data_IF_744260312107
#
_entry.id   IF_744260312107
#
_cell.length_a   1.000
_cell.length_b   1.000
_cell.length_c   1.000
_cell.angle_alpha   90.00
_cell.angle_beta   90.00
_cell.angle_gamma   90.00
#
_symmetry.space_group_name_H-M   'P 1'
#
loop_
_entity.id
_entity.type
_entity.pdbx_description
1 polymer ?
#
# COMPACT_ATOMS: atom_id res chain seq x y z
N UNK A 1 -9.54 4.34 21.70
CA UNK A 1 -8.12 4.10 21.37
C UNK A 1 -8.23 2.61 21.15
N UNK A 2 -7.37 1.41 20.48
CA UNK A 2 -8.28 0.24 20.66
C UNK A 2 -6.88 -0.38 21.89
N UNK A 3 -7.49 -1.38 22.49
CA UNK A 3 -6.41 -2.62 23.25
C UNK A 3 -5.15 -2.89 22.65
N UNK A 4 -4.43 -2.61 23.52
CA UNK A 4 -2.89 -3.55 23.33
C UNK A 4 -2.80 -4.45 22.61
N UNK A 5 -3.61 -6.05 23.32
CA UNK A 5 -4.37 -7.24 22.54
C UNK A 5 -4.63 -6.60 21.56
N UNK A 6 -6.45 -5.59 20.91
CA UNK A 6 -6.83 -5.27 19.78
C UNK A 6 -5.60 -5.29 18.54
N UNK A 7 -4.57 -4.43 18.89
CA UNK A 7 -3.36 -3.74 17.90
C UNK A 7 -2.57 -4.90 17.50
N UNK A 8 -2.29 -5.73 19.07
CA UNK A 8 -1.01 -7.10 18.27
C UNK A 8 -2.02 -7.71 17.31
N UNK A 9 -3.01 -7.86 17.32
CA UNK A 9 -3.94 -8.94 16.63
C UNK A 9 -3.90 -8.26 15.25
N UNK A 10 -4.03 -6.94 15.63
CA UNK A 10 -4.14 -6.33 14.07
C UNK A 10 -3.17 -6.10 12.98
N UNK A 11 -1.86 -6.30 13.82
CA UNK A 11 -0.70 -6.32 13.54
C UNK A 11 -0.24 -7.59 12.54
N UNK A 12 -0.79 -8.84 13.63
CA UNK A 12 -0.43 -9.93 12.81
C UNK A 12 -1.08 -10.02 11.48
N UNK A 13 -2.75 -9.60 11.14
CA UNK A 13 -2.99 -9.07 10.19
C UNK A 13 -2.38 -8.37 9.08
N UNK A 14 -2.51 -7.44 9.25
CA UNK A 14 -1.79 -6.60 8.42
C UNK A 14 -0.97 -6.34 8.37
N UNK A 15 0.44 -6.60 9.13
CA UNK A 15 1.52 -6.89 8.71
C UNK A 15 2.30 -7.51 7.26
N UNK A 16 1.80 -8.44 7.31
CA UNK A 16 2.33 -9.45 6.34
C UNK A 16 1.57 -8.67 4.78
N UNK A 17 0.33 -8.12 5.13
CA UNK A 17 -0.44 -8.18 3.69
C UNK A 17 0.29 -6.84 3.45
N UNK A 18 0.79 -5.73 4.38
CA UNK A 18 1.67 -4.49 3.79
C UNK A 18 3.39 -5.38 3.03
N UNK A 19 3.54 -5.80 3.83
CA UNK A 19 5.06 -6.76 3.62
C UNK A 19 5.09 -7.19 2.09
N UNK A 20 3.81 -7.77 1.91
CA UNK A 20 3.66 -8.28 0.32
C UNK A 20 3.48 -7.48 -0.74
N UNK A 21 2.53 -6.47 -0.35
CA UNK A 21 2.71 -5.44 -1.08
C UNK A 21 3.67 -4.58 -1.40
N UNK A 22 4.35 -4.14 -0.48
CA UNK A 22 5.58 -3.58 -0.41
C UNK A 22 6.70 -4.37 -1.61
N UNK A 23 6.74 -5.61 -1.04
CA UNK A 23 7.61 -6.50 -2.15
C UNK A 23 7.15 -6.82 -3.67
N UNK A 24 5.68 -6.59 -3.65
CA UNK A 24 5.40 -6.69 -5.10
C UNK A 24 5.40 -5.54 -5.88
N UNK A 25 5.56 -4.40 -5.61
CA UNK A 25 5.63 -3.35 -5.88
C UNK A 25 6.65 -2.95 -6.23
N UNK A 26 7.85 -3.00 -5.30
CA UNK A 26 9.12 -3.13 -5.37
C UNK A 26 9.82 -3.64 -6.60
N UNK A 27 9.50 -5.40 -6.64
CA UNK A 27 9.67 -5.98 -7.74
C UNK A 27 8.87 -5.68 -9.49
N UNK A 28 7.83 -4.28 -9.91
CA UNK A 28 6.94 -4.27 -10.18
C UNK A 28 6.35 -5.32 -10.70
N UNK A 29 5.69 -6.28 -9.87
CA UNK A 29 5.28 -7.38 -9.99
C UNK A 29 3.82 -7.66 -9.80
N UNK A 30 3.14 -7.27 -11.12
CA UNK A 30 1.59 -7.05 -10.74
C UNK A 30 0.74 -7.74 -10.12
N UNK A 31 0.99 -9.24 -10.66
CA UNK A 31 0.15 -10.11 -9.91
C UNK A 31 0.46 -10.05 -8.39
N UNK A 32 1.82 -10.29 -7.88
CA UNK A 32 1.88 -10.15 -6.92
C UNK A 32 1.66 -8.86 -6.08
N UNK A 33 1.41 -7.94 -6.66
CA UNK A 33 1.14 -6.28 -6.21
C UNK A 33 -0.37 -6.73 -5.82
N UNK A 34 -1.48 -7.19 -6.83
CA UNK A 34 -2.44 -7.44 -6.77
C UNK A 34 -3.41 -8.02 -5.98
N UNK A 35 -2.65 -9.32 -5.91
CA UNK A 35 -2.91 -10.46 -4.48
C UNK A 35 -3.05 -9.79 -3.29
N UNK A 36 -2.29 -8.52 -2.85
CA UNK A 36 -2.93 -7.84 -1.56
C UNK A 36 -4.07 -6.96 -1.43
N UNK A 37 -4.36 -6.96 -2.70
CA UNK A 37 -5.39 -6.04 -2.72
C UNK A 37 -6.61 -7.00 -2.69
N UNK A 38 -7.89 -5.89 -2.40
CA UNK A 38 -9.54 -6.16 -2.80
C UNK A 38 -9.75 -5.48 -3.46
N UNK A 39 -10.68 -5.66 -4.88
CA UNK A 39 -11.52 -5.16 -5.56
C UNK A 39 -12.70 -4.40 -5.35
N UNK A 40 -13.37 -3.52 -6.05
CA UNK A 40 -12.88 -2.46 -6.14
C UNK A 40 -11.85 -1.93 -5.49
N UNK A 41 -10.48 -1.57 -6.15
CA UNK A 41 -9.56 -1.04 -5.43
C UNK A 41 -9.55 0.82 -5.30
N UNK A 42 -10.05 1.67 -3.98
CA UNK A 42 -9.33 3.08 -4.31
C UNK A 42 -8.34 3.48 -4.03
N UNK A 43 -7.74 4.53 -4.25
CA UNK A 43 -7.31 6.02 -3.96
C UNK A 43 -6.78 6.76 -4.27
N UNK A 44 -7.13 7.53 -2.64
CA UNK A 44 -6.97 9.23 -2.50
C UNK A 44 -5.83 9.61 -2.96
N UNK A 45 -5.09 10.44 -3.83
CA UNK A 45 -4.05 11.32 -4.42
C UNK A 45 -4.72 12.20 -4.91
N UNK A 46 -3.68 13.56 -4.94
CA UNK A 46 -3.56 14.44 -5.46
C UNK A 46 -5.08 15.08 -6.25
N UNK A 47 -6.08 14.64 -4.68
CA UNK A 47 -7.32 16.08 -5.10
C UNK A 47 -8.31 15.03 -6.21
N UNK A 48 -7.73 13.62 -6.12
CA UNK A 48 -8.53 12.69 -7.33
C UNK A 48 -8.81 11.29 -6.50
N UNK A 49 -9.71 10.77 -6.27
CA UNK A 49 -10.18 9.35 -5.92
C UNK A 49 -10.37 8.70 -7.22
N UNK A 50 -9.36 7.11 -7.07
CA UNK A 50 -9.01 6.85 -8.21
C UNK A 50 -10.21 5.33 -7.61
N UNK A 51 -10.60 4.43 -8.34
CA UNK A 51 -10.75 3.65 -8.38
C UNK A 51 -10.80 2.32 -9.19
N UNK A 52 -10.34 1.58 -8.97
CA UNK A 52 -9.58 0.53 -9.75
C UNK A 52 -10.70 -1.14 -9.61
N UNK A 53 -10.99 -1.63 -10.61
CA UNK A 53 -11.60 -2.79 -11.13
C UNK A 53 -10.01 -3.41 -11.31
N UNK A 54 -10.23 -5.23 -11.21
CA UNK A 54 -9.19 -6.12 -11.45
C UNK A 54 -8.35 -6.06 -12.60
N UNK A 55 -9.37 -5.86 -13.60
CA UNK A 55 -8.91 -5.70 -15.27
C UNK A 55 -8.49 -4.17 -15.49
N UNK A 56 -8.92 -3.22 -14.19
CA UNK A 56 -8.52 -2.01 -14.90
C UNK A 56 -6.84 -1.77 -14.63
N UNK A 57 -6.12 -2.83 -14.02
CA UNK A 57 -4.96 -2.51 -13.45
C UNK A 57 -3.93 -4.04 -14.25
N UNK A 58 -3.58 -3.22 -15.08
CA UNK A 58 -3.09 -4.29 -16.34
C UNK A 58 -1.73 -4.06 -16.77
N UNK A 59 -1.11 -4.80 -17.61
CA UNK A 59 0.23 -3.84 -18.52
C UNK A 59 0.63 -2.54 -18.69
N UNK A 60 -0.76 -2.17 -19.08
CA UNK A 60 -0.18 -0.85 -19.22
C UNK A 60 -0.43 -0.04 -18.00
N UNK A 61 -0.89 -0.49 -16.97
CA UNK A 61 -0.50 0.09 -15.58
C UNK A 61 0.49 -0.25 -15.03
N UNK A 62 0.80 -1.03 -15.27
CA UNK A 62 2.35 -1.34 -14.56
C UNK A 62 3.24 -0.20 -15.20
N UNK A 63 3.32 -0.22 -16.34
CA UNK A 63 4.30 -0.02 -17.27
C UNK A 63 4.10 1.59 -16.78
N UNK A 64 2.85 2.47 -16.84
CA UNK A 64 3.33 4.40 -16.20
C UNK A 64 3.62 4.17 -15.14
N UNK A 65 3.15 3.27 -14.15
CA UNK A 65 4.05 3.25 -12.76
C UNK A 65 5.45 3.10 -12.87
N UNK A 66 5.95 2.33 -13.87
CA UNK A 66 7.42 2.08 -13.57
C UNK A 66 8.12 3.31 -14.63
N UNK A 67 7.46 3.84 -15.62
CA UNK A 67 7.80 5.55 -15.84
C UNK A 67 8.07 6.14 -15.30
N UNK A 68 6.80 6.40 -14.82
CA UNK A 68 6.85 7.67 -13.27
C UNK A 68 7.34 7.83 -12.42
N UNK A 69 7.78 6.26 -11.55
CA UNK A 69 8.70 5.87 -10.90
C UNK A 69 10.32 6.33 -10.99
N UNK A 70 10.37 5.69 -12.80
CA UNK A 70 11.96 6.01 -13.36
C UNK A 70 11.99 7.52 -13.42
N UNK A 71 11.27 8.70 -13.64
CA UNK A 71 11.11 9.52 -13.91
C UNK A 71 11.82 10.73 -12.56
N UNK A 72 11.63 10.21 -11.46
CA UNK A 72 11.96 10.46 -10.23
C UNK A 72 13.36 9.86 -9.68
N UNK A 73 13.77 9.14 -10.82
CA UNK A 73 15.22 8.48 -9.76
C UNK A 73 14.91 6.80 -8.58
N UNK A 74 13.59 6.80 -8.65
CA UNK A 74 13.56 5.61 -7.76
C UNK A 74 13.67 4.69 -7.97
N UNK A 75 14.46 3.29 -7.47
CA UNK A 75 15.02 2.27 -6.97
C UNK A 75 14.16 1.10 -6.54
N UNK A 76 13.80 1.30 -5.02
CA UNK A 76 12.73 0.85 -4.17
C UNK A 76 12.68 1.79 -2.87
N UNK A 77 11.22 1.17 -2.41
CA UNK A 77 10.77 2.10 -1.09
C UNK A 77 10.98 1.07 -0.10
N UNK A 78 11.12 1.60 1.00
CA UNK A 78 10.44 0.66 2.19
C UNK A 78 9.87 1.65 3.26
N UNK A 79 8.75 0.69 3.81
CA UNK A 79 8.15 1.46 5.24
C UNK A 79 8.83 1.72 6.22
N UNK A 80 8.86 3.11 6.57
CA UNK A 80 9.46 3.31 7.82
C UNK A 80 8.93 4.14 8.72
N UNK A 81 6.95 3.94 8.74
CA UNK A 81 6.59 3.95 9.64
C UNK A 81 5.07 2.66 9.90
N UNK A 82 4.66 2.23 10.62
CA UNK A 82 3.60 0.97 10.09
C UNK A 82 2.53 1.15 11.61
N UNK A 83 1.50 1.97 11.66
CA UNK A 83 1.05 2.08 12.83
C UNK A 83 -0.32 2.17 12.96
N UNK A 84 -1.11 0.76 13.75
CA UNK A 84 -2.33 0.70 13.89
C UNK A 84 -3.07 1.62 14.53
N UNK A 85 -3.99 2.11 14.16
CA UNK A 85 -4.74 3.28 14.82
C UNK A 85 -6.41 2.89 14.97
N UNK A 86 -6.74 2.29 14.16
CA UNK A 86 -8.26 1.94 14.67
C UNK A 86 -8.15 0.08 14.03
N UNK A 87 -8.82 -0.70 14.66
CA UNK A 87 -8.99 -1.94 14.21
C UNK A 87 -10.41 -2.66 14.57
N UNK A 88 -10.88 -3.62 13.89
CA UNK A 88 -11.78 -4.40 14.30
C UNK A 88 -11.91 -5.78 13.30
N UNK A 89 -12.43 -6.89 13.62
CA UNK A 89 -12.85 -8.51 12.97
C UNK A 89 -12.46 -7.83 11.59
N UNK A 90 -12.98 -6.70 10.97
CA UNK A 90 -13.54 -6.72 9.65
C UNK A 90 -12.57 -5.70 8.89
N UNK A 91 -11.99 -4.46 9.55
CA UNK A 91 -11.10 -3.39 8.99
C UNK A 91 -10.16 -3.09 10.08
N UNK A 92 -9.16 -2.58 9.41
CA UNK A 92 -8.40 -1.98 9.74
C UNK A 92 -7.05 -0.86 9.05
N UNK A 93 -7.56 0.23 10.04
CA UNK A 93 -6.74 1.84 9.98
C UNK A 93 -5.39 1.34 9.99
N UNK A 94 -4.34 1.43 9.22
CA UNK A 94 -2.89 1.86 9.04
C UNK A 94 -2.07 3.37 8.98
N UNK A 95 -1.89 4.08 9.76
CA UNK A 95 -0.59 5.13 9.79
C UNK A 95 0.24 4.50 8.92
N UNK A 96 0.88 5.15 8.19
CA UNK A 96 2.21 4.83 7.09
C UNK A 96 2.99 6.05 6.78
N UNK A 97 4.12 5.73 6.65
CA UNK A 97 4.98 6.40 5.84
C UNK A 97 6.01 4.95 4.98
N UNK A 98 6.04 5.77 3.91
CA UNK A 98 7.43 5.17 2.92
C UNK A 98 8.40 5.62 2.19
N UNK A 99 9.55 5.44 2.31
CA UNK A 99 10.44 6.11 2.16
C UNK A 99 10.90 6.30 0.88
N UNK A 100 11.09 6.71 -0.21
CA UNK A 100 11.69 6.07 -1.64
C UNK A 100 13.32 6.16 -1.53
N UNK A 101 13.74 5.51 -2.49
CA UNK A 101 15.32 5.45 -2.38
C UNK A 101 15.60 5.77 -3.91
N UNK A 102 16.88 5.93 -4.23
CA UNK A 102 17.77 6.05 -5.61
C UNK A 102 18.88 4.48 -5.83
N UNK A 103 19.15 4.15 -6.51
CA UNK A 103 19.58 3.29 -6.80
C UNK A 103 21.14 3.56 -5.96
N UNK A 104 21.45 4.70 -5.60
CA UNK A 104 22.98 4.82 -4.34
C UNK A 104 22.36 4.50 -3.19
N UNK A 105 20.61 4.90 -2.80
CA UNK A 105 20.42 4.74 -1.40
C UNK A 105 20.52 5.92 -0.70
N UNK A 106 20.41 6.79 -1.78
CA UNK A 106 19.98 8.13 -1.28
C UNK A 106 18.45 8.52 -1.23
N UNK A 107 18.00 9.32 -0.43
CA UNK A 107 16.49 9.54 -0.58
C UNK A 107 15.63 10.22 -1.86
N UNK A 108 14.65 9.81 -2.01
CA UNK A 108 13.78 10.87 -2.98
C UNK A 108 12.90 11.54 -2.39
N UNK A 109 12.25 10.35 -1.69
CA UNK A 109 10.91 11.66 -0.87
C UNK A 109 10.69 10.48 0.11
N UNK A 110 10.08 10.90 1.41
CA UNK A 110 9.52 9.93 2.04
C UNK A 110 7.68 10.57 2.31
N UNK A 111 6.92 9.93 2.49
CA UNK A 111 5.64 10.44 2.02
C UNK A 111 4.50 9.80 3.16
N UNK A 112 3.71 10.23 3.26
CA UNK A 112 3.01 9.60 4.75
C UNK A 112 1.62 9.28 4.08
N UNK A 113 0.80 8.47 4.52
CA UNK A 113 -0.28 7.73 4.11
C UNK A 113 -1.31 6.95 4.66
N UNK A 114 -2.50 6.53 4.67
CA UNK A 114 -3.27 5.67 5.32
C UNK A 114 -3.42 4.87 4.40
N UNK A 115 -3.77 3.57 4.92
CA UNK A 115 -4.01 2.20 4.48
C UNK A 115 -5.53 1.83 5.13
N UNK A 116 -6.51 1.13 4.78
CA UNK A 116 -7.28 0.15 5.24
C UNK A 116 -7.39 -0.96 4.90
N UNK A 117 -7.29 -1.88 5.60
CA UNK A 117 -7.51 -3.02 5.03
C UNK A 117 -8.67 -3.37 5.16
N UNK A 118 -9.15 -4.59 4.37
CA UNK A 118 -10.91 -5.71 5.15
C UNK A 118 -10.64 -6.68 4.76
N UNK A 119 -11.23 -7.35 5.37
CA UNK A 119 -11.55 -9.01 5.61
C UNK A 119 -12.46 -9.26 4.34
N UNK A 120 -12.54 -9.57 3.22
CA UNK A 120 -13.48 -9.72 2.77
C UNK A 120 -12.89 -11.38 1.66
N UNK A 121 -13.87 -12.32 1.38
CA UNK A 121 -13.38 -13.38 0.38
C UNK A 121 -12.41 -14.32 1.19
N UNK A 122 -12.43 -14.39 2.40
CA UNK A 122 -11.39 -14.94 3.10
C UNK A 122 -10.02 -14.74 3.72
N UNK A 123 -9.80 -13.64 3.12
CA UNK A 123 -8.61 -12.73 3.50
C UNK A 123 -8.73 -11.42 4.17
N UNK A 124 -7.50 -10.73 4.72
CA UNK A 124 -7.38 -9.50 4.46
C UNK A 124 -6.25 -9.19 3.31
N UNK A 125 -6.94 -7.90 2.70
CA UNK A 125 -6.22 -7.08 1.43
C UNK A 125 -6.67 -5.65 2.05
N UNK A 126 -6.06 -5.09 1.29
CA UNK A 126 -5.64 -3.50 1.04
C UNK A 126 -7.35 -3.10 0.39
N UNK A 127 -8.07 -2.11 0.84
CA UNK A 127 -8.94 -1.83 0.03
C UNK A 127 -9.05 -0.44 -0.53
N UNK A 128 -8.53 0.41 0.29
CA UNK A 128 -8.21 1.95 0.10
C UNK A 128 -7.18 2.39 0.78
N UNK A 129 -6.78 3.03 -0.22
CA UNK A 129 -5.08 3.88 0.39
C UNK A 129 -5.36 5.39 0.33
N UNK A 130 -5.20 6.26 1.42
CA UNK A 130 -5.24 7.75 0.61
C UNK A 130 -3.60 8.35 1.29
N UNK A 131 -3.28 8.14 0.34
CA UNK A 131 -1.66 9.14 -0.29
C UNK A 131 -1.09 10.55 -0.72
N UNK A 132 -0.20 10.70 -0.27
CA UNK A 132 0.56 12.21 0.04
C UNK A 132 1.17 11.68 -1.79
N UNK A 133 1.84 10.90 -1.67
CA UNK A 133 2.44 10.37 -3.07
C UNK A 133 1.85 10.91 -4.03
N UNK A 134 2.29 11.63 -5.17
CA UNK A 134 1.60 11.78 -6.58
C UNK A 134 2.00 10.94 -7.64
#
# INVERSE_FOLDING_TARGET
MPSEEAVAQARERAIPVLDAWMTGFNALDLQAWKATMHFPHFRLASGIMHRWEDADMDDTFIARVRTGLGNIGWHYSVWTRREIVHCSDEKIHVDTQFTRYREDGSVVAAHDSLYVLTYEDGRWGIKLRSSFAR
#
